data_IF_398480452370
#
_entry.id   IF_398480452370
#
_cell.length_a   1.000
_cell.length_b   1.000
_cell.length_c   1.000
_cell.angle_alpha   90.00
_cell.angle_beta   90.00
_cell.angle_gamma   90.00
#
_symmetry.space_group_name_H-M   'P 1'
#
loop_
_entity.id
_entity.type
_entity.pdbx_description
1 polymer ?
#
# COMPACT_ATOMS: atom_id res chain seq x y z
N UNK A 1 37.74 18.67 20.50
CA UNK A 1 37.49 17.60 21.62
C UNK A 1 38.36 16.44 20.89
N UNK A 2 39.25 15.73 21.86
CA UNK A 2 40.35 14.46 21.34
C UNK A 2 39.12 13.23 21.34
N UNK A 3 39.35 12.01 20.67
CA UNK A 3 38.69 11.21 20.62
C UNK A 3 38.46 10.27 21.60
N UNK A 4 39.93 10.79 22.93
CA UNK A 4 39.79 9.86 23.72
C UNK A 4 38.50 10.82 24.93
N UNK A 5 38.38 11.83 24.81
CA UNK A 5 37.46 12.79 25.60
C UNK A 5 36.29 12.37 25.64
N UNK A 6 35.90 12.09 23.63
CA UNK A 6 34.54 11.75 23.04
C UNK A 6 34.09 10.19 24.18
N UNK A 7 35.21 9.27 24.06
CA UNK A 7 34.83 7.94 24.20
C UNK A 7 34.56 8.13 26.37
N UNK A 8 35.61 9.01 26.82
CA UNK A 8 35.13 8.76 28.18
C UNK A 8 33.86 9.71 29.00
N UNK A 9 33.34 10.45 27.63
CA UNK A 9 32.16 11.06 28.08
C UNK A 9 31.06 10.34 27.99
N UNK A 10 31.09 9.11 27.06
CA UNK A 10 30.24 8.29 26.44
C UNK A 10 29.32 9.36 25.47
N UNK A 11 30.18 10.24 24.45
CA UNK A 11 29.93 11.04 23.84
C UNK A 11 29.43 10.23 21.98
N UNK A 12 28.56 9.31 22.15
CA UNK A 12 28.42 8.87 20.53
C UNK A 12 27.60 9.40 19.99
N UNK A 13 28.25 10.32 19.79
CA UNK A 13 27.08 12.11 18.41
C UNK A 13 27.40 11.18 17.55
N UNK A 14 26.22 10.61 17.07
CA UNK A 14 25.41 10.13 16.17
C UNK A 14 25.04 11.36 14.83
N UNK A 15 25.34 12.21 15.28
CA UNK A 15 25.51 13.62 14.32
C UNK A 15 25.78 13.35 12.96
N UNK A 16 27.59 12.91 12.76
CA UNK A 16 28.40 12.82 12.07
C UNK A 16 28.22 11.77 10.95
N UNK A 17 27.49 10.76 11.49
CA UNK A 17 27.15 9.28 10.54
C UNK A 17 25.95 9.71 10.19
N UNK A 18 24.80 10.82 10.66
CA UNK A 18 23.44 11.16 10.57
C UNK A 18 23.65 12.39 9.43
N UNK A 19 24.72 13.03 9.41
CA UNK A 19 24.80 14.36 8.04
C UNK A 19 25.31 14.02 6.59
N UNK A 20 26.46 12.70 7.31
CA UNK A 20 27.08 11.67 6.06
C UNK A 20 25.48 11.08 5.79
N UNK A 21 24.83 10.75 5.75
CA UNK A 21 23.62 9.98 5.63
C UNK A 21 22.51 10.67 5.06
N UNK A 22 22.34 12.00 5.12
CA UNK A 22 21.55 12.40 4.61
C UNK A 22 22.24 13.42 3.03
N UNK A 23 23.71 13.91 3.38
CA UNK A 23 24.01 13.92 2.71
C UNK A 23 24.23 12.95 1.00
N UNK A 24 24.46 11.63 1.36
CA UNK A 24 24.15 10.48 0.44
C UNK A 24 22.98 11.24 0.16
N UNK A 25 21.84 10.77 0.65
CA UNK A 25 20.85 10.71 0.59
C UNK A 25 20.19 11.68 -0.96
N UNK A 26 20.84 13.11 -0.35
CA UNK A 26 20.20 14.21 -0.96
C UNK A 26 20.97 13.92 -2.31
N UNK A 27 22.33 13.57 -2.33
CA UNK A 27 23.14 13.33 -4.10
C UNK A 27 21.88 12.86 -4.57
N UNK A 28 22.03 11.48 -4.24
CA UNK A 28 20.99 10.41 -4.85
C UNK A 28 19.59 10.69 -5.46
N UNK A 29 18.96 11.16 -4.39
CA UNK A 29 17.61 12.05 -4.92
C UNK A 29 17.78 12.74 -6.04
N UNK A 30 18.58 13.98 -5.57
CA UNK A 30 18.58 14.75 -6.95
C UNK A 30 19.34 14.19 -8.04
N UNK A 31 19.80 13.13 -8.27
CA UNK A 31 20.42 12.60 -9.72
C UNK A 31 19.60 11.67 -10.00
N UNK A 32 18.80 10.87 -9.15
CA UNK A 32 18.08 9.56 -9.84
C UNK A 32 16.43 10.11 -9.53
N UNK A 33 15.91 10.58 -8.69
CA UNK A 33 14.85 11.10 -8.51
C UNK A 33 14.43 10.38 -7.31
N UNK A 34 13.18 10.25 -7.50
CA UNK A 34 12.20 9.65 -6.43
C UNK A 34 12.34 8.39 -6.45
N UNK A 35 12.82 7.53 -7.30
CA UNK A 35 13.13 5.89 -6.52
C UNK A 35 14.40 5.86 -6.26
N UNK A 36 15.07 6.91 -5.57
CA UNK A 36 16.34 7.03 -5.16
C UNK A 36 15.45 6.49 -3.73
N UNK A 37 14.83 7.10 -3.37
CA UNK A 37 14.26 6.94 -2.13
C UNK A 37 13.65 5.48 -1.44
N UNK A 38 13.38 4.76 -2.14
CA UNK A 38 12.75 3.55 -2.39
C UNK A 38 14.61 2.68 -2.07
N UNK A 39 15.43 2.81 -2.95
CA UNK A 39 16.35 2.70 -2.74
C UNK A 39 17.21 2.42 -1.36
N UNK A 40 17.03 3.73 -0.61
CA UNK A 40 17.63 3.78 0.38
C UNK A 40 17.30 3.21 1.63
N UNK A 41 15.65 3.29 1.58
CA UNK A 41 14.79 2.55 2.14
C UNK A 41 14.93 0.93 2.32
N UNK A 42 15.01 0.51 1.22
CA UNK A 42 15.58 -1.25 1.00
C UNK A 42 17.19 -1.50 1.74
N UNK A 43 17.62 -0.16 1.57
CA UNK A 43 19.44 -0.48 2.64
C UNK A 43 19.19 -0.40 4.09
N UNK A 44 17.95 0.46 4.59
CA UNK A 44 18.06 0.51 5.83
C UNK A 44 17.16 -0.96 6.32
N UNK A 45 16.60 -1.46 5.89
CA UNK A 45 15.51 -2.68 5.85
C UNK A 45 16.55 -3.24 5.98
N UNK A 46 17.39 -3.69 4.89
CA UNK A 46 18.90 -4.39 4.49
C UNK A 46 19.95 -4.15 6.16
N UNK A 47 19.66 -3.68 6.17
CA UNK A 47 20.80 -3.02 7.75
C UNK A 47 20.40 -3.53 8.65
N UNK A 48 19.04 -3.19 9.03
CA UNK A 48 18.04 -3.65 10.17
C UNK A 48 18.03 -4.84 10.47
N UNK A 49 17.74 -5.45 9.18
CA UNK A 49 17.80 -7.17 9.04
C UNK A 49 19.36 -7.93 9.36
N UNK A 50 20.36 -7.19 8.68
CA UNK A 50 21.86 -7.84 9.22
C UNK A 50 21.99 -7.88 10.43
N UNK A 51 22.04 -7.11 11.31
CA UNK A 51 22.28 -6.71 12.95
C UNK A 51 21.44 -7.75 13.37
N UNK A 52 21.71 -8.96 14.22
CA UNK A 52 20.78 -9.24 15.29
C UNK A 52 19.71 -9.34 16.11
N UNK A 53 20.46 -7.71 17.15
CA UNK A 53 19.30 -7.25 18.14
C UNK A 53 18.18 -6.65 17.10
N UNK A 54 18.54 -5.86 15.96
CA UNK A 54 17.07 -5.04 15.44
C UNK A 54 16.34 -6.10 14.32
N UNK A 55 17.23 -7.27 13.99
CA UNK A 55 16.26 -8.09 13.52
C UNK A 55 15.03 -8.19 13.52
N UNK A 56 14.54 -8.71 14.72
CA UNK A 56 13.00 -8.50 15.20
C UNK A 56 12.24 -7.86 15.04
N UNK A 57 12.66 -6.80 15.43
CA UNK A 57 12.01 -5.28 15.21
C UNK A 57 11.98 -5.08 13.66
N UNK A 58 12.57 -5.13 12.95
CA UNK A 58 12.58 -4.69 11.34
C UNK A 58 11.79 -5.84 10.86
N UNK A 59 11.76 -6.87 11.30
CA UNK A 59 11.29 -8.10 10.57
C UNK A 59 9.41 -7.60 10.84
N UNK A 60 8.99 -7.55 12.10
CA UNK A 60 7.82 -6.90 12.41
C UNK A 60 7.33 -5.66 12.11
N UNK A 61 8.07 -5.18 11.62
CA UNK A 61 7.96 -3.83 10.96
C UNK A 61 7.44 -4.06 9.12
N UNK A 62 8.22 -5.12 8.40
CA UNK A 62 8.38 -5.13 6.99
C UNK A 62 6.83 -5.98 7.33
N UNK A 63 7.03 -6.78 8.21
CA UNK A 63 5.54 -7.70 8.40
C UNK A 63 4.02 -7.02 8.10
N UNK A 64 4.44 -6.00 9.22
CA UNK A 64 3.34 -5.37 9.46
C UNK A 64 2.57 -4.27 8.39
N UNK A 65 3.72 -3.63 7.85
CA UNK A 65 3.47 -2.64 6.44
C UNK A 65 3.20 -3.69 5.33
N UNK A 66 3.52 -4.64 4.83
CA UNK A 66 3.58 -5.63 4.13
C UNK A 66 1.54 -6.20 4.12
N UNK A 67 1.32 -6.52 5.15
CA UNK A 67 0.20 -6.84 5.92
C UNK A 67 -0.80 -5.71 5.55
N UNK A 68 -0.26 -4.93 5.56
CA UNK A 68 -1.65 -3.35 5.58
C UNK A 68 -1.91 -2.56 4.26
N UNK A 69 -1.11 -2.74 3.30
CA UNK A 69 -0.97 -2.51 2.05
C UNK A 69 -1.78 -4.00 1.60
N UNK A 70 -1.58 -5.23 1.61
CA UNK A 70 -2.43 -6.37 0.90
C UNK A 70 -4.05 -6.12 1.63
N UNK A 71 -3.99 -6.20 2.77
CA UNK A 71 -5.68 -5.15 3.34
C UNK A 71 -6.00 -4.15 2.75
N UNK A 72 -5.34 -3.10 2.72
CA UNK A 72 -5.82 -2.00 1.76
C UNK A 72 -6.33 -2.57 0.50
N UNK A 73 -5.20 -2.91 -0.88
CA UNK A 73 -5.95 -3.94 -2.15
C UNK A 73 -7.00 -4.47 -1.48
N UNK A 74 -6.77 -5.52 -0.93
CA UNK A 74 -8.15 -6.29 -0.57
C UNK A 74 -9.69 -5.43 0.12
N UNK A 75 -9.66 -4.56 0.76
CA UNK A 75 -10.69 -3.23 0.97
C UNK A 75 -11.43 -3.15 -0.80
N UNK A 76 -10.59 -2.20 -0.67
CA UNK A 76 -10.64 -1.61 -2.44
C UNK A 76 -11.17 -2.54 -3.33
N UNK A 77 -10.18 -3.66 -3.60
CA UNK A 77 -11.02 -4.77 -4.22
C UNK A 77 -12.63 -5.08 -4.12
N UNK A 78 -12.69 -5.47 -2.53
CA UNK A 78 -14.02 -5.81 -2.45
C UNK A 78 -14.99 -4.73 -2.44
N UNK A 79 -14.60 -3.01 -2.12
CA UNK A 79 -15.10 -2.01 -2.21
C UNK A 79 -16.41 -2.40 -4.31
N UNK A 80 -15.16 -2.41 -4.90
CA UNK A 80 -15.32 -2.08 -6.42
C UNK A 80 -16.07 -3.65 -6.51
N UNK A 81 -16.13 -4.64 -6.04
CA UNK A 81 -16.96 -6.08 -6.24
C UNK A 81 -18.45 -5.66 -5.73
N UNK A 82 -18.22 -5.22 -4.65
CA UNK A 82 -19.32 -4.76 -4.27
C UNK A 82 -20.44 -4.09 -5.02
N UNK A 83 -19.82 -3.05 -5.49
CA UNK A 83 -20.06 -1.99 -6.71
C UNK A 83 -20.93 -2.60 -8.03
N UNK A 84 -19.86 -3.32 -8.58
CA UNK A 84 -20.08 -4.38 -10.05
C UNK A 84 -21.18 -5.19 -9.67
N UNK A 85 -21.55 -6.29 -8.50
CA UNK A 85 -22.59 -7.17 -8.26
C UNK A 85 -23.72 -6.15 -8.12
N UNK A 86 -23.74 -4.53 -7.28
CA UNK A 86 -24.39 -3.98 -7.34
C UNK A 86 -25.47 -3.48 -8.47
N UNK A 87 -24.47 -2.97 -9.70
CA UNK A 87 -24.87 -2.41 -10.60
C UNK A 87 -25.35 -4.08 -12.16
N UNK A 88 -24.80 -5.39 -11.37
CA UNK A 88 -25.28 -6.52 -12.30
C UNK A 88 -26.81 -6.94 -11.82
N UNK A 89 -27.23 -6.75 -10.14
CA UNK A 89 -28.18 -7.05 -9.53
C UNK A 89 -29.53 -6.27 -10.26
N UNK A 90 -28.86 -4.49 -10.79
CA UNK A 90 -29.51 -3.59 -11.27
C UNK A 90 -30.09 -3.98 -12.52
N UNK A 91 -29.02 -4.26 -13.43
CA UNK A 91 -29.39 -4.62 -14.77
C UNK A 91 -30.38 -5.85 -14.77
N UNK A 92 -29.84 -7.03 -14.25
CA UNK A 92 -31.14 -7.91 -13.90
C UNK A 92 -32.15 -7.85 -13.85
N UNK A 93 -32.68 -7.02 -12.94
CA UNK A 93 -33.99 -5.96 -12.71
C UNK A 93 -34.59 -5.57 -13.91
N UNK A 94 -33.46 -4.85 -14.31
CA UNK A 94 -34.36 -4.03 -15.56
C UNK A 94 -34.78 -4.82 -16.54
N UNK A 95 -33.70 -5.78 -16.88
CA UNK A 95 -34.56 -7.03 -18.02
C UNK A 95 -35.65 -7.44 -17.85
N UNK A 96 -35.89 -7.95 -16.27
CA UNK A 96 -36.41 -8.82 -15.96
C UNK A 96 -37.97 -8.26 -15.92
N UNK A 97 -37.63 -6.69 -15.72
CA UNK A 97 -38.58 -5.40 -15.80
C UNK A 97 -39.20 -4.91 -16.96
N UNK A 98 -38.54 -5.69 -17.89
CA UNK A 98 -38.71 -5.75 -19.27
C UNK A 98 -39.53 -6.71 -20.12
N UNK A 99 -38.77 -7.91 -19.58
CA UNK A 99 -39.48 -9.31 -19.72
C UNK A 99 -41.01 -9.41 -19.43
N UNK A 100 -41.14 -9.17 -18.22
CA UNK A 100 -42.41 -8.89 -17.49
C UNK A 100 -43.32 -7.92 -18.11
N UNK A 101 -43.30 -6.89 -18.85
CA UNK A 101 -43.98 -6.11 -19.50
C UNK A 101 -44.48 -6.91 -21.02
N UNK A 102 -43.09 -7.32 -21.34
CA UNK A 102 -43.25 -7.79 -22.79
C UNK A 102 -44.26 -8.76 -23.03
N UNK A 103 -44.47 -9.60 -21.60
CA UNK A 103 -45.08 -10.45 -21.76
C UNK A 103 -46.69 -10.71 -21.12
N UNK A 104 -46.66 -9.21 -20.42
CA UNK A 104 -47.95 -8.66 -20.11
C UNK A 104 -48.82 -8.11 -21.89
N UNK A 105 -48.29 -7.41 -22.24
CA UNK A 105 -48.22 -6.74 -23.44
C UNK A 105 -48.91 -8.29 -24.59
N UNK A 106 -48.07 -9.00 -24.69
CA UNK A 106 -48.49 -10.57 -25.33
C UNK A 106 -50.18 -10.71 -24.91
N UNK A 107 -49.69 -10.86 -23.61
CA UNK A 107 -51.51 -11.65 -22.89
C UNK A 107 -52.45 -10.40 -23.11
N UNK A 108 -52.63 -9.26 -23.18
CA UNK A 108 -53.49 -8.54 -24.00
C UNK A 108 -53.71 -8.61 -25.01
N UNK A 109 -52.95 -8.84 -26.33
CA UNK A 109 -53.61 -8.59 -27.46
C UNK A 109 -53.57 -10.07 -27.73
N UNK A 110 -53.90 -11.12 -27.07
CA UNK A 110 -54.53 -12.34 -27.10
C UNK A 110 -55.64 -12.36 -26.67
N UNK A 111 -55.83 -11.43 -25.98
CA UNK A 111 -57.87 -11.19 -25.35
C UNK A 111 -58.40 -10.84 -26.24
N UNK A 112 -57.52 -9.65 -27.01
CA UNK A 112 -58.41 -8.62 -28.21
C UNK A 112 -58.86 -9.13 -29.03
N UNK A 113 -58.19 -10.71 -29.96
CA UNK A 113 -58.16 -11.29 -30.47
C UNK A 113 -58.85 -12.83 -30.45
#
# INVERSE_FOLDING_TARGET
>A
MNWQDKLRQWDWDFGVVWDWFLDITQFHVQRIGWPAYLAIAAVIICLGLAFQPTRGLTSLLINAFVRMIFTYVQIVLSLVTVQLFGFLGKVLLAQFHRTRRWVGQLFDEKKTS
#
